data_IF_083426830072
#
_entry.id   IF_083426830072
#
_cell.length_a   1.000
_cell.length_b   1.000
_cell.length_c   1.000
_cell.angle_alpha   90.00
_cell.angle_beta   90.00
_cell.angle_gamma   90.00
#
_symmetry.space_group_name_H-M   'P 1'
#
loop_
_entity.id
_entity.type
_entity.pdbx_description
1 polymer ?
#
# COMPACT_ATOMS: atom_id res chain seq x y z
N UNK A 1 28.72 43.94 20.93
CA UNK A 1 27.42 44.71 21.27
C UNK A 1 26.92 43.43 20.12
N UNK A 2 26.10 42.09 20.62
CA UNK A 2 26.10 41.74 19.75
C UNK A 2 23.73 42.38 19.52
N UNK A 3 23.23 42.02 18.61
CA UNK A 3 22.27 42.14 18.25
C UNK A 3 21.50 40.78 17.34
N UNK A 4 21.40 39.25 18.00
CA UNK A 4 20.77 38.39 17.19
C UNK A 4 19.56 38.27 16.54
N UNK A 5 19.17 38.20 15.01
CA UNK A 5 18.30 37.50 14.66
C UNK A 5 17.77 36.42 14.84
N UNK A 6 17.34 36.06 15.82
CA UNK A 6 16.60 35.02 15.98
C UNK A 6 16.05 34.67 15.25
N UNK A 7 16.17 33.41 14.00
CA UNK A 7 15.11 32.87 13.59
C UNK A 7 14.36 31.82 14.38
N UNK A 8 13.31 32.40 14.31
CA UNK A 8 12.05 31.69 15.22
C UNK A 8 12.15 30.17 14.83
N UNK A 9 12.74 29.29 15.30
CA UNK A 9 12.39 27.69 14.93
C UNK A 9 10.59 27.60 15.02
N UNK A 10 9.84 27.57 14.24
CA UNK A 10 8.74 26.58 14.45
C UNK A 10 8.73 25.53 15.44
N UNK A 11 7.54 25.00 15.81
CA UNK A 11 7.99 23.82 17.04
C UNK A 11 6.99 22.72 15.70
N UNK A 12 7.94 22.08 15.56
CA UNK A 12 8.09 20.97 14.18
C UNK A 12 7.20 19.86 14.49
N UNK A 13 6.10 19.84 15.62
CA UNK A 13 5.08 18.46 15.43
C UNK A 13 4.01 18.95 14.89
N UNK A 14 3.13 19.43 15.14
CA UNK A 14 2.02 19.98 13.89
C UNK A 14 2.02 19.33 12.71
N UNK A 15 3.49 19.77 12.07
CA UNK A 15 3.22 19.60 10.33
C UNK A 15 3.71 18.49 10.04
N UNK A 16 4.24 17.52 11.23
CA UNK A 16 4.70 15.84 10.64
C UNK A 16 3.85 15.03 10.93
N UNK A 17 2.52 15.38 11.87
CA UNK A 17 1.28 14.38 11.65
C UNK A 17 0.41 15.02 10.32
N UNK A 18 0.27 15.92 9.97
CA UNK A 18 -0.47 16.07 8.92
C UNK A 18 0.29 15.88 7.50
N UNK A 19 1.88 15.97 7.76
CA UNK A 19 2.79 15.40 6.66
C UNK A 19 2.50 13.91 6.39
N UNK A 20 2.22 13.20 7.43
CA UNK A 20 1.46 12.11 7.28
C UNK A 20 0.89 11.38 7.34
N UNK A 21 -0.19 12.21 7.11
CA UNK A 21 -1.82 11.56 6.63
C UNK A 21 -1.73 11.81 4.77
N UNK A 22 -0.87 13.47 5.02
CA UNK A 22 -0.93 13.30 3.30
C UNK A 22 -0.03 12.00 2.62
N UNK A 23 0.46 11.86 2.95
CA UNK A 23 1.72 10.76 2.74
C UNK A 23 0.73 9.32 2.42
N UNK A 24 -0.03 9.06 3.90
CA UNK A 24 -1.21 7.86 3.61
C UNK A 24 -1.79 7.68 2.40
N UNK A 25 -2.19 8.63 1.99
CA UNK A 25 -3.16 9.69 1.05
C UNK A 25 -2.33 9.15 -0.30
N UNK A 26 -1.18 9.27 -0.30
CA UNK A 26 -0.32 9.78 -1.54
C UNK A 26 -0.19 8.01 -1.76
N UNK A 27 0.02 6.95 -0.25
CA UNK A 27 -0.34 5.43 -1.20
C UNK A 27 -0.72 4.92 -1.83
N UNK A 28 -1.98 5.45 -1.42
CA UNK A 28 -2.91 4.83 -2.19
C UNK A 28 -3.21 5.28 -3.40
N UNK A 29 -3.50 6.25 -3.64
CA UNK A 29 -3.32 7.36 -4.71
C UNK A 29 -2.01 6.52 -5.94
N UNK A 30 -0.69 6.31 -5.35
CA UNK A 30 0.50 5.42 -6.24
C UNK A 30 -0.21 4.08 -6.45
N UNK A 31 -0.30 3.33 -5.57
CA UNK A 31 -0.88 2.07 -5.50
C UNK A 31 -2.08 2.15 -6.91
N UNK A 32 -2.92 3.02 -6.84
CA UNK A 32 -4.12 3.04 -8.25
C UNK A 32 -3.31 2.81 -9.64
N UNK A 33 -1.99 3.23 -10.02
CA UNK A 33 -1.79 3.50 -10.94
C UNK A 33 -0.13 2.03 -11.10
N UNK A 34 -0.39 1.21 -10.21
CA UNK A 34 0.47 0.08 -9.98
C UNK A 34 -0.33 -0.95 -10.74
N UNK A 35 0.23 -1.19 -11.76
CA UNK A 35 -0.62 -2.15 -13.00
C UNK A 35 -0.34 -3.29 -12.19
N UNK A 36 0.53 -4.24 -11.49
CA UNK A 36 0.41 -5.03 -10.45
C UNK A 36 -0.69 -5.42 -9.28
N UNK A 37 -0.54 -4.41 -8.72
CA UNK A 37 -1.85 -4.00 -7.60
C UNK A 37 -3.17 -4.14 -8.64
N UNK A 38 -3.29 -3.25 -9.58
CA UNK A 38 -4.75 -3.33 -10.01
C UNK A 38 -5.19 -4.76 -10.79
N UNK A 39 -4.11 -5.54 -11.25
CA UNK A 39 -4.43 -6.84 -11.49
C UNK A 39 -4.51 -7.69 -10.46
N UNK A 40 -3.93 -7.53 -9.23
CA UNK A 40 -3.72 -8.48 -7.69
C UNK A 40 -5.44 -8.09 -7.72
N UNK A 41 -5.83 -7.16 -7.23
CA UNK A 41 -7.11 -6.91 -6.95
C UNK A 41 -8.58 -7.23 -7.87
N UNK A 42 -7.98 -6.92 -9.34
CA UNK A 42 -9.22 -7.19 -10.15
C UNK A 42 -9.03 -8.61 -10.00
N UNK A 43 -7.97 -9.71 -10.14
CA UNK A 43 -8.05 -11.33 -10.09
C UNK A 43 -8.91 -12.09 -8.86
N UNK A 44 -9.09 -10.90 -7.58
CA UNK A 44 -9.03 -11.39 -6.69
C UNK A 44 -8.27 -11.76 -5.57
N UNK A 45 -7.18 -11.70 -5.71
CA UNK A 45 -6.11 -12.17 -4.68
C UNK A 45 -6.54 -11.85 -3.30
N UNK A 46 -6.86 -10.78 -2.86
CA UNK A 46 -7.45 -10.30 -1.46
C UNK A 46 -8.38 -10.87 -1.14
N UNK A 47 -8.72 -11.85 -1.54
CA UNK A 47 -9.83 -12.64 -0.75
C UNK A 47 -10.87 -12.28 -0.54
N UNK A 48 -11.78 -12.99 1.19
CA UNK A 48 -12.73 -12.72 1.52
C UNK A 48 -12.03 -11.05 1.83
N UNK A 49 -13.14 -10.03 1.55
CA UNK A 49 -13.26 -8.72 2.95
C UNK A 49 -12.15 -8.57 1.96
N UNK A 50 -12.20 -7.79 0.54
CA UNK A 50 -11.09 -7.06 -0.03
C UNK A 50 -10.65 -5.80 0.30
N UNK A 51 -11.62 -4.97 0.51
CA UNK A 51 -11.34 -3.56 0.94
C UNK A 51 -10.35 -3.74 2.26
N UNK A 52 -11.32 -4.27 3.21
CA UNK A 52 -10.29 -4.44 4.19
C UNK A 52 -8.86 -4.91 4.04
N UNK A 53 -8.87 -5.71 3.78
CA UNK A 53 -6.75 -6.31 3.39
C UNK A 53 -6.48 -5.45 2.19
N UNK A 54 -6.77 -4.32 1.50
CA UNK A 54 -6.44 -3.89 0.98
C UNK A 54 -5.47 -2.68 1.80
N UNK A 55 -6.67 -2.44 2.53
CA UNK A 55 -6.74 -1.00 3.87
C UNK A 55 -5.23 -1.57 4.74
N UNK A 56 -5.12 -2.86 5.52
CA UNK A 56 -4.52 -3.69 5.98
C UNK A 56 -2.88 -3.20 5.13
N UNK A 57 -3.13 -3.75 3.98
CA UNK A 57 -1.52 -3.67 2.95
C UNK A 57 -1.16 -2.35 3.09
N UNK A 58 -1.94 -1.02 2.74
CA UNK A 58 -1.58 0.12 2.69
C UNK A 58 -1.17 0.56 4.49
N UNK A 59 -1.57 0.17 5.35
CA UNK A 59 -1.23 0.56 6.62
C UNK A 59 -0.14 -0.37 6.56
N UNK A 60 0.49 -1.22 6.03
CA UNK A 60 1.52 -2.19 6.45
C UNK A 60 2.74 -1.89 5.70
N UNK A 61 2.32 -1.23 4.11
CA UNK A 61 3.57 -0.38 3.84
C UNK A 61 3.57 1.62 4.69
N UNK A 62 2.49 2.21 4.65
CA UNK A 62 2.65 3.12 5.70
C UNK A 62 3.52 2.74 6.90
N UNK A 63 3.13 1.79 7.04
CA UNK A 63 4.27 1.41 8.48
C UNK A 63 5.69 0.99 8.53
N UNK A 64 5.87 0.38 7.41
CA UNK A 64 7.72 0.73 6.84
C UNK A 64 8.47 1.84 6.81
N UNK A 65 7.56 2.90 6.69
CA UNK A 65 7.85 4.43 6.83
C UNK A 65 8.05 5.12 7.95
N UNK A 66 7.04 4.81 8.91
CA UNK A 66 6.75 5.62 10.35
C UNK A 66 7.67 4.70 11.46
N UNK A 67 7.83 3.89 11.16
CA UNK A 67 8.21 2.21 12.28
C UNK A 67 9.96 2.48 12.91
N UNK A 68 10.01 2.64 11.36
CA UNK A 68 11.92 3.05 11.61
C UNK A 68 12.53 4.40 11.77
N UNK A 69 13.70 5.13 12.17
CA UNK A 69 13.99 6.47 12.29
C UNK A 69 14.53 6.61 10.98
N UNK A 70 14.51 5.61 9.78
CA UNK A 70 15.56 5.66 8.54
C UNK A 70 14.23 5.30 7.52
N UNK A 71 14.07 5.98 6.43
CA UNK A 71 13.40 5.42 5.62
C UNK A 71 13.41 4.15 5.18
N UNK A 72 12.71 3.02 4.84
CA UNK A 72 12.53 2.00 4.40
C UNK A 72 13.95 1.81 2.98
N UNK A 73 14.65 0.74 2.81
CA UNK A 73 15.57 0.77 1.77
C UNK A 73 15.03 0.44 0.56
N UNK A 74 14.51 0.57 -0.76
CA UNK A 74 14.18 0.34 -2.14
C UNK A 74 13.59 -1.42 -2.10
N UNK A 75 14.70 -1.99 -1.44
CA UNK A 75 14.69 -3.70 -1.67
C UNK A 75 13.62 -4.04 -0.31
N UNK A 76 13.44 -3.16 0.47
CA UNK A 76 12.78 -3.61 1.84
C UNK A 76 11.18 -3.01 1.48
N UNK A 77 10.89 -1.74 0.42
CA UNK A 77 9.81 -1.62 -0.28
C UNK A 77 9.49 -2.82 -1.18
N UNK A 78 9.93 -3.23 -1.91
CA UNK A 78 10.34 -4.30 -3.25
C UNK A 78 9.84 -5.36 -2.57
N UNK A 79 10.19 -5.80 -1.22
CA UNK A 79 9.77 -7.28 -0.38
C UNK A 79 8.44 -7.41 -0.19
N UNK A 80 7.93 -5.85 0.44
CA UNK A 80 6.94 -5.57 1.09
C UNK A 80 5.65 -6.21 -0.07
N UNK A 81 5.85 -5.17 -1.55
CA UNK A 81 5.38 -5.38 -2.68
C UNK A 81 5.32 -6.52 -3.35
N UNK A 82 6.34 -7.45 -2.80
CA UNK A 82 6.62 -9.14 -3.25
C UNK A 82 5.35 -9.85 -3.27
N UNK A 83 4.17 -9.48 -2.84
CA UNK A 83 3.05 -10.45 -2.94
C UNK A 83 1.91 -10.21 -4.11
N UNK A 84 2.64 -8.94 -4.89
CA UNK A 84 2.15 -8.51 -6.28
C UNK A 84 2.81 -9.54 -7.17
N UNK A 85 4.08 -9.70 -6.81
CA UNK A 85 4.82 -10.80 -7.91
C UNK A 85 4.20 -11.76 -8.07
N UNK A 86 3.36 -12.08 -7.51
CA UNK A 86 2.82 -13.85 -7.97
C UNK A 86 2.13 -13.78 -9.02
N UNK A 87 1.92 -12.82 -9.56
CA UNK A 87 1.25 -13.01 -10.82
C UNK A 87 2.18 -13.04 -12.23
N UNK A 88 1.72 -13.67 -13.01
CA UNK A 88 1.76 -14.34 -14.26
C UNK A 88 2.71 -12.87 -15.21
N UNK A 89 2.01 -11.45 -14.46
CA UNK A 89 1.60 -10.53 -15.45
C UNK A 89 1.85 -9.43 -14.40
N UNK A 90 2.76 -9.45 -13.33
CA UNK A 90 3.29 -8.05 -12.68
C UNK A 90 5.00 -8.37 -13.26
N UNK A 91 5.05 -6.99 -13.94
CA UNK A 91 6.12 -6.44 -14.43
C UNK A 91 7.09 -6.03 -13.52
N UNK A 92 8.02 -6.84 -12.99
CA UNK A 92 9.17 -6.20 -12.38
C UNK A 92 9.53 -4.67 -12.21
N UNK A 93 9.47 -4.10 -13.13
CA UNK A 93 9.50 -2.66 -13.33
C UNK A 93 8.11 -1.50 -12.56
N UNK A 94 6.97 -2.48 -12.88
CA UNK A 94 5.67 -1.82 -11.99
C UNK A 94 6.15 -1.79 -10.31
N UNK A 95 6.55 -2.57 -10.06
CA UNK A 95 7.09 -2.62 -8.23
C UNK A 95 8.50 -1.62 -8.40
N UNK A 96 9.32 -1.80 -8.97
CA UNK A 96 10.46 -1.13 -9.25
C UNK A 96 9.92 0.61 -8.91
N UNK A 97 9.10 1.23 -9.96
CA UNK A 97 8.77 2.28 -10.34
C UNK A 97 7.47 2.81 -8.86
N UNK A 98 7.02 2.01 -8.12
CA UNK A 98 5.91 2.17 -7.37
C UNK A 98 7.05 2.65 -5.78
N UNK A 99 8.03 1.77 -6.00
CA UNK A 99 9.04 1.95 -4.87
C UNK A 99 9.65 3.40 -4.97
N UNK A 100 10.47 3.15 -5.85
CA UNK A 100 10.60 4.93 -6.01
C UNK A 100 10.13 6.05 -5.91
N UNK A 101 8.53 5.84 -6.11
CA UNK A 101 7.90 6.83 -6.17
C UNK A 101 7.39 7.34 -4.90
N UNK A 102 6.90 5.81 -3.97
CA UNK A 102 6.82 6.10 -2.31
C UNK A 102 7.73 6.57 -1.92
N UNK A 103 9.30 6.18 -2.22
CA UNK A 103 10.41 7.33 -1.92
C UNK A 103 10.54 8.54 -1.74
N UNK A 104 10.41 8.75 -2.95
CA UNK A 104 10.07 10.48 -3.16
C UNK A 104 8.77 11.17 -2.58
N UNK A 105 7.52 10.45 -2.80
CA UNK A 105 6.74 11.22 -2.01
C UNK A 105 6.94 11.31 -0.14
N UNK A 106 7.75 10.28 0.11
CA UNK A 106 8.14 10.49 1.44
C UNK A 106 8.83 11.27 2.12
N UNK A 107 10.00 11.58 1.12
CA UNK A 107 11.01 12.38 1.37
C UNK A 107 10.35 13.76 0.95
N UNK A 108 9.70 14.03 -0.16
CA UNK A 108 9.08 15.54 0.01
C UNK A 108 7.59 15.89 1.11
N UNK A 109 7.35 14.76 1.74
CA UNK A 109 6.45 15.18 3.14
C UNK A 109 7.11 15.63 4.15
N UNK A 110 8.34 14.87 4.28
CA UNK A 110 9.16 15.11 5.56
C UNK A 110 9.93 16.77 5.44
N UNK A 111 9.72 16.93 3.89
CA UNK A 111 10.55 18.73 3.83
C UNK A 111 8.89 19.70 3.91
N UNK A 112 7.68 18.76 3.93
CA UNK A 112 6.20 19.77 3.87
C UNK A 112 6.60 20.02 2.40
N UNK A 113 6.84 19.38 1.64
CA UNK A 113 6.46 19.34 0.10
C UNK A 113 5.07 18.19 -0.47
N UNK A 114 4.46 18.43 -0.71
CA UNK A 114 3.32 17.56 -1.53
C UNK A 114 3.35 17.45 -2.93
N UNK A 115 3.95 18.34 -3.98
CA UNK A 115 3.51 18.82 -5.05
C UNK A 115 3.65 16.73 -6.29
N UNK A 116 4.34 16.20 -5.19
CA UNK A 116 4.13 14.69 -6.38
C UNK A 116 2.86 13.52 -5.78
N UNK A 117 2.02 14.17 -4.90
CA UNK A 117 1.26 13.64 -4.25
C UNK A 117 0.01 14.47 -4.47
N UNK A 118 0.19 15.59 -4.81
CA UNK A 118 -0.81 16.65 -5.14
C UNK A 118 -1.37 15.95 -6.97
N UNK A 119 0.09 15.89 -7.53
CA UNK A 119 0.00 15.33 -9.36
C UNK A 119 -0.36 14.20 -9.95
N UNK A 120 -0.36 13.37 -8.80
CA UNK A 120 -0.81 11.93 -8.53
C UNK A 120 -2.40 12.03 -8.03
N UNK A 121 -2.95 12.68 -7.49
CA UNK A 121 -4.31 13.13 -7.19
C UNK A 121 -5.11 13.42 -8.09
N UNK A 122 -4.17 14.32 -9.14
CA UNK A 122 -5.17 14.90 -10.29
C UNK A 122 -5.04 14.06 -11.27
N UNK A 123 -3.86 13.07 -11.35
CA UNK A 123 -3.86 12.24 -12.06
C UNK A 123 -5.19 10.81 -11.78
N UNK A 124 -5.37 10.68 -10.68
CA UNK A 124 -6.22 10.48 -10.29
C UNK A 124 -7.57 10.04 -11.00
N UNK A 125 -8.06 11.36 -10.14
CA UNK A 125 -9.41 11.58 -10.75
C UNK A 125 -9.61 11.97 -12.09
N UNK A 126 -8.65 12.11 -13.02
CA UNK A 126 -8.46 12.30 -14.32
C UNK A 126 -8.89 10.78 -15.09
N UNK A 127 -7.86 9.41 -14.30
CA UNK A 127 -8.48 8.43 -14.35
C UNK A 127 -9.90 7.71 -14.26
N UNK A 128 -10.55 8.34 -13.24
CA UNK A 128 -11.94 7.88 -12.72
C UNK A 128 -12.86 8.73 -13.43
N UNK A 129 -12.92 10.01 -13.75
CA UNK A 129 -13.44 10.50 -14.73
C UNK A 129 -13.49 10.03 -16.38
N UNK A 130 -12.15 9.55 -17.16
CA UNK A 130 -12.59 9.33 -17.77
C UNK A 130 -13.16 7.34 -18.16
N UNK A 131 -12.71 6.48 -16.93
CA UNK A 131 -13.53 5.29 -16.66
C UNK A 131 -14.83 5.55 -16.91
N UNK A 132 -15.52 6.90 -16.17
CA UNK A 132 -17.10 6.94 -15.90
C UNK A 132 -17.56 7.12 -17.18
N UNK A 133 -16.96 7.72 -18.28
CA UNK A 133 -16.96 8.78 -19.37
C UNK A 133 -17.04 7.37 -20.23
N UNK A 134 -16.43 6.78 -20.40
CA UNK A 134 -15.79 5.43 -21.02
C UNK A 134 -16.84 4.10 -21.12
N UNK A 135 -17.33 4.13 -20.15
CA UNK A 135 -17.76 2.89 -19.63
C UNK A 135 -16.90 1.43 -19.58
N UNK A 136 -15.90 1.64 -20.02
CA UNK A 136 -14.80 0.79 -20.18
C UNK A 136 -14.55 -0.24 -18.49
N UNK A 137 -15.65 -0.96 -18.26
CA UNK A 137 -15.65 -2.71 -17.79
C UNK A 137 -14.71 -3.18 -18.51
N UNK A 138 -13.60 -3.47 -17.81
CA UNK A 138 -12.90 -4.60 -18.37
C UNK A 138 -13.21 -6.07 -17.96
N UNK A 139 -14.45 -6.25 -18.24
CA UNK A 139 -15.72 -7.34 -18.36
C UNK A 139 -15.10 -8.44 -19.45
N UNK A 140 -13.97 -8.69 -19.47
CA UNK A 140 -13.22 -10.07 -20.16
C UNK A 140 -13.79 -11.48 -19.19
N UNK A 141 -14.54 -12.10 -19.49
CA UNK A 141 -15.29 -13.17 -18.82
C UNK A 141 -15.02 -14.29 -19.16
N UNK A 142 -13.19 -13.94 -19.49
CA UNK A 142 -12.07 -14.93 -18.93
C UNK A 142 -11.74 -14.42 -18.13
N UNK A 143 -11.77 -12.79 -17.39
CA UNK A 143 -11.37 -12.61 -16.12
C UNK A 143 -12.40 -12.89 -15.24
N UNK A 144 -13.53 -13.02 -14.68
CA UNK A 144 -14.60 -13.68 -13.70
C UNK A 144 -14.23 -14.59 -13.82
N UNK A 145 -13.99 -15.67 -14.79
CA UNK A 145 -13.76 -17.20 -14.24
C UNK A 145 -12.20 -17.53 -13.36
N UNK A 146 -11.45 -16.22 -13.50
CA UNK A 146 -9.93 -16.62 -12.89
C UNK A 146 -10.24 -15.96 -11.67
N UNK A 147 -10.85 -14.71 -11.75
CA UNK A 147 -11.73 -14.20 -10.49
C UNK A 147 -12.48 -15.07 -9.20
N UNK A 148 -13.11 -15.95 -9.58
CA UNK A 148 -13.83 -16.68 -9.23
C UNK A 148 -12.62 -18.35 -8.64
N UNK A 149 -12.27 -18.31 -9.78
CA UNK A 149 -11.17 -19.45 -9.18
C UNK A 149 -10.42 -19.47 -8.00
N UNK A 150 -9.78 -17.86 -8.13
CA UNK A 150 -8.68 -17.39 -7.33
C UNK A 150 -9.51 -17.42 -6.11
N UNK A 151 -9.96 -15.93 -5.96
CA UNK A 151 -11.10 -16.17 -4.87
C UNK A 151 -11.08 -17.02 -4.03
N UNK A 152 -11.78 -18.45 -4.83
CA UNK A 152 -12.11 -19.43 -3.93
C UNK A 152 -10.70 -20.44 -3.19
N UNK A 153 -9.58 -19.95 -4.14
CA UNK A 153 -7.96 -20.78 -3.57
C UNK A 153 -8.18 -19.93 -2.73
N UNK A 154 -7.84 -18.81 -2.42
CA UNK A 154 -7.26 -17.71 -1.10
C UNK A 154 -7.83 -17.96 0.27
N UNK A 155 -9.49 -18.19 0.45
CA UNK A 155 -10.48 -18.12 1.14
C UNK A 155 -9.94 -19.40 1.53
N UNK A 156 -9.82 -20.36 0.97
CA UNK A 156 -9.43 -21.58 1.54
C UNK A 156 -7.84 -21.62 2.34
N UNK A 157 -7.10 -21.11 1.52
CA UNK A 157 -5.70 -20.66 1.71
C UNK A 157 -5.40 -20.57 3.35
N UNK A 158 -6.25 -19.00 3.20
CA UNK A 158 -6.71 -18.08 4.37
C UNK A 158 -7.05 -18.37 5.59
N UNK A 159 -8.10 -19.73 5.52
CA UNK A 159 -8.64 -20.45 6.60
C UNK A 159 -7.68 -21.77 7.05
N UNK A 160 -6.84 -21.96 6.88
CA UNK A 160 -5.30 -22.61 6.79
C UNK A 160 -4.79 -22.15 7.41
N UNK A 161 -4.35 -21.23 7.21
CA UNK A 161 -3.60 -20.29 8.03
C UNK A 161 -3.91 -19.52 9.57
N UNK A 162 -5.80 -19.57 9.37
CA UNK A 162 -6.37 -19.20 10.91
C UNK A 162 -6.35 -20.17 11.37
N UNK A 163 -6.52 -20.88 10.99
CA UNK A 163 -6.24 -22.60 11.80
C UNK A 163 -4.79 -23.18 12.20
N UNK A 164 -4.50 -22.91 11.26
CA UNK A 164 -2.55 -23.33 11.91
C UNK A 164 -2.60 -22.02 13.01
N UNK A 165 -2.15 -20.94 12.90
CA UNK A 165 -2.35 -19.55 14.40
C UNK A 165 -3.26 -20.52 15.11
N UNK A 166 -4.10 -20.51 15.10
CA UNK A 166 -4.96 -20.76 16.69
C UNK A 166 -4.53 -22.13 17.15
N UNK A 167 -3.69 -23.16 16.29
CA UNK A 167 -3.98 -24.18 16.91
C UNK A 167 -2.11 -23.73 17.82
N UNK A 168 -1.39 -22.81 17.15
CA UNK A 168 -0.24 -22.42 17.39
C UNK A 168 -0.54 -22.08 19.14
N UNK A 169 -1.35 -20.87 19.17
CA UNK A 169 -2.14 -20.25 20.13
C UNK A 169 -2.41 -21.40 21.26
N UNK A 170 -3.12 -22.17 20.66
CA UNK A 170 -3.74 -23.03 21.76
C UNK A 170 -2.85 -24.00 22.20
N UNK A 171 -1.35 -24.15 21.82
CA UNK A 171 -0.63 -24.94 22.18
C UNK A 171 0.80 -24.25 23.20
N UNK A 172 0.82 -22.91 23.25
CA UNK A 172 1.28 -22.25 23.85
C UNK A 172 0.64 -21.79 25.18
N UNK A 173 -0.58 -22.08 25.13
CA UNK A 173 -1.18 -21.94 26.65
C UNK A 173 -1.80 -23.29 27.27
N UNK A 174 -1.34 -24.07 26.34
CA UNK A 174 -1.34 -25.34 27.36
C UNK A 174 -0.09 -25.66 27.58
N UNK A 175 1.19 -25.00 27.41
CA UNK A 175 2.52 -25.03 28.05
C UNK A 175 2.82 -24.71 28.99
N UNK A 176 2.12 -23.51 29.18
CA UNK A 176 2.05 -22.51 30.84
C UNK A 176 0.87 -23.09 31.63
N UNK A 177 0.35 -24.11 31.46
CA UNK A 177 -0.49 -24.66 32.46
C UNK A 177 0.09 -26.15 33.19
N UNK A 178 1.21 -26.50 32.42
CA UNK A 178 2.11 -27.39 32.66
C UNK A 178 2.79 -27.18 33.61
#
# INVERSE_FOLDING_TARGET
>A
MEAGSSRVLLPCSQGREESMEVFREGIELAMNFCRAFQFYVTLGYFGSQPSLRIQNFFDSIFSLFIQSKEPPTKIELMRQLNPLHTLPCSLDDDIEEVSDQLLAMYQECLCGDFSSIQIIKEANARRLMWKRVNKFELESPFSEKIKKANLTRFDTMWRKKDRRHAREVAALKNEEKA
#
